data_IF_362429710735
#
_entry.id   IF_362429710735
#
_cell.length_a   1.000
_cell.length_b   1.000
_cell.length_c   1.000
_cell.angle_alpha   90.00
_cell.angle_beta   90.00
_cell.angle_gamma   90.00
#
_symmetry.space_group_name_H-M   'P 1'
#
loop_
_entity.id
_entity.type
_entity.pdbx_description
1 polymer ?
#
# COMPACT_ATOMS: atom_id res chain seq x y z
N UNK A 1 -18.06 5.29 2.49
CA UNK A 1 -19.02 4.71 3.20
C UNK A 1 -18.52 2.82 3.65
N UNK A 2 -18.26 2.80 4.59
CA UNK A 2 -17.63 1.31 5.18
C UNK A 2 -18.28 0.19 4.80
N UNK A 3 -18.18 -0.80 4.07
CA UNK A 3 -18.64 -1.86 3.76
C UNK A 3 -18.54 -3.24 4.29
N UNK A 4 -19.17 -4.46 5.25
CA UNK A 4 -18.66 -4.94 6.08
C UNK A 4 -18.55 -6.69 5.02
N UNK A 5 -18.53 -6.23 3.77
CA UNK A 5 -18.62 -7.26 2.94
C UNK A 5 -18.12 -6.99 2.02
N UNK A 6 -16.64 -7.64 1.04
CA UNK A 6 -15.65 -7.63 0.11
C UNK A 6 -16.26 -7.02 -0.56
N UNK A 7 -15.81 -5.68 -1.52
CA UNK A 7 -16.46 -4.99 -2.40
C UNK A 7 -17.18 -5.43 -3.62
N UNK A 8 -17.48 -5.21 -4.42
CA UNK A 8 -17.63 -5.53 -5.97
C UNK A 8 -16.91 -3.94 -6.63
N UNK A 9 -15.92 -4.36 -7.63
CA UNK A 9 -14.95 -3.28 -8.57
C UNK A 9 -15.40 -2.20 -8.80
N UNK A 10 -16.79 -2.31 -9.35
CA UNK A 10 -18.15 -0.62 -9.55
C UNK A 10 -18.21 0.35 -8.22
N UNK A 11 -18.06 -0.82 -6.78
CA UNK A 11 -18.29 0.61 -5.84
C UNK A 11 -16.90 0.72 -5.44
N UNK A 12 -15.34 0.22 -5.45
CA UNK A 12 -14.73 1.15 -5.57
C UNK A 12 -14.32 1.63 -6.32
N UNK A 13 -14.45 2.07 -7.89
CA UNK A 13 -14.29 2.40 -8.79
C UNK A 13 -14.74 3.78 -8.19
N UNK A 14 -16.20 3.75 -8.22
CA UNK A 14 -17.21 4.75 -7.64
C UNK A 14 -16.95 6.05 -6.73
N UNK A 15 -16.54 4.99 -5.90
CA UNK A 15 -15.40 5.76 -4.57
C UNK A 15 -14.39 6.74 -5.09
N UNK A 16 -13.61 5.75 -5.89
CA UNK A 16 -12.53 6.57 -5.81
C UNK A 16 -12.00 7.84 -6.87
N UNK A 17 -13.22 7.42 -7.65
CA UNK A 17 -13.72 8.51 -8.92
C UNK A 17 -13.94 9.63 -7.89
N UNK A 18 -15.33 9.33 -6.93
CA UNK A 18 -15.85 10.35 -6.30
C UNK A 18 -14.70 11.03 -5.32
N UNK A 19 -14.11 10.10 -4.22
CA UNK A 19 -13.63 10.26 -2.93
C UNK A 19 -12.06 10.81 -3.03
N UNK A 20 -11.96 9.94 -3.85
CA UNK A 20 -10.31 9.86 -4.58
C UNK A 20 -9.55 8.76 -3.26
N UNK A 21 -10.70 7.84 -3.00
CA UNK A 21 -10.30 6.72 -1.97
C UNK A 21 -10.91 5.85 -1.96
N UNK A 22 -11.38 4.40 -1.42
CA UNK A 22 -11.71 3.55 -1.03
C UNK A 22 -10.94 2.65 0.02
N UNK A 23 -11.93 2.49 1.19
CA UNK A 23 -11.73 1.72 2.49
C UNK A 23 -12.74 0.76 2.97
N UNK A 24 -12.23 -0.48 3.24
CA UNK A 24 -12.77 -1.40 3.86
C UNK A 24 -12.00 -1.96 5.33
N UNK A 25 -12.32 -1.89 6.39
CA UNK A 25 -12.16 -2.56 7.75
C UNK A 25 -11.81 -3.74 8.13
N UNK A 26 -10.86 -3.84 8.30
CA UNK A 26 -10.66 -5.68 8.25
C UNK A 26 -9.82 -5.53 9.52
N UNK A 27 -10.08 -6.17 10.79
CA UNK A 27 -9.62 -6.55 12.08
C UNK A 27 -8.10 -6.88 11.59
N UNK A 28 -8.13 -8.09 10.82
CA UNK A 28 -7.25 -9.27 10.34
C UNK A 28 -6.06 -8.30 9.89
N UNK A 29 -6.25 -7.26 9.34
CA UNK A 29 -5.22 -6.30 8.28
C UNK A 29 -4.49 -5.67 9.87
N UNK A 30 -5.46 -4.84 10.52
CA UNK A 30 -4.88 -4.64 11.49
C UNK A 30 -4.07 -5.30 12.43
N UNK A 31 -4.23 -6.13 12.82
CA UNK A 31 -3.63 -6.90 13.57
C UNK A 31 -2.29 -7.40 12.89
N UNK A 32 -2.35 -7.98 11.91
CA UNK A 32 -1.42 -8.27 10.90
C UNK A 32 0.04 -7.21 11.08
N UNK A 33 -0.59 -6.04 10.38
CA UNK A 33 0.29 -4.38 10.81
C UNK A 33 0.54 -4.11 12.34
N UNK A 34 0.09 -4.29 13.14
CA UNK A 34 0.37 -4.48 14.58
C UNK A 34 2.04 -5.19 15.15
N UNK A 35 1.42 -6.25 14.36
CA UNK A 35 2.16 -7.59 14.87
C UNK A 35 3.55 -7.40 13.93
N UNK A 36 3.51 -6.84 12.96
CA UNK A 36 4.38 -6.20 12.04
C UNK A 36 5.15 -5.11 12.55
N UNK A 37 4.62 -4.14 13.05
CA UNK A 37 4.98 -3.04 13.62
C UNK A 37 5.85 -3.48 14.95
N UNK A 38 5.62 -4.13 16.01
CA UNK A 38 6.29 -4.62 16.74
C UNK A 38 7.62 -5.46 16.88
N UNK A 39 7.66 -5.49 15.63
CA UNK A 39 8.99 -6.32 15.13
C UNK A 39 9.95 -5.12 14.71
N UNK A 40 9.50 -3.59 14.21
CA UNK A 40 10.29 -2.67 13.67
C UNK A 40 10.17 -2.69 12.21
N UNK A 41 9.17 -2.76 11.92
CA UNK A 41 9.11 -2.49 10.59
C UNK A 41 9.96 -3.80 9.60
N UNK A 42 10.31 -5.05 9.78
CA UNK A 42 11.66 -6.00 9.44
C UNK A 42 11.28 -6.70 7.78
N UNK A 43 10.88 -5.16 6.93
CA UNK A 43 10.67 -5.17 5.07
C UNK A 43 12.06 -5.88 4.53
N UNK A 44 13.15 -5.46 5.43
CA UNK A 44 14.45 -6.53 4.81
C UNK A 44 14.57 -7.86 4.97
N UNK A 45 14.06 -8.33 5.13
CA UNK A 45 13.69 -9.89 5.57
C UNK A 45 12.66 -10.46 5.11
N UNK A 46 13.18 -12.22 5.18
CA UNK A 46 12.11 -12.89 4.58
C UNK A 46 11.04 -12.70 4.72
N UNK A 47 10.67 -13.18 6.18
CA UNK A 47 9.36 -12.37 6.92
C UNK A 47 8.49 -11.04 6.17
N UNK A 48 9.86 -9.69 6.67
CA UNK A 48 8.86 -8.60 5.86
C UNK A 48 8.74 -9.09 4.28
N UNK A 49 9.47 -9.15 3.22
CA UNK A 49 9.03 -9.73 2.08
C UNK A 49 7.89 -10.81 1.63
N UNK A 50 7.77 -11.56 2.74
CA UNK A 50 6.49 -12.31 2.46
C UNK A 50 5.36 -11.61 3.08
N UNK A 51 5.63 -10.82 4.20
CA UNK A 51 4.54 -10.20 4.33
C UNK A 51 4.12 -8.94 3.45
N UNK A 52 4.98 -8.57 2.58
CA UNK A 52 4.37 -7.58 1.20
C UNK A 52 3.82 -8.38 0.45
N UNK A 53 4.89 -9.43 0.05
CA UNK A 53 3.75 -10.31 -0.99
C UNK A 53 2.56 -10.84 -0.50
N UNK A 54 2.48 -11.62 0.47
CA UNK A 54 1.14 -11.99 1.10
C UNK A 54 -0.01 -10.66 1.05
N UNK A 55 0.08 -9.53 1.39
CA UNK A 55 -0.79 -8.53 1.42
C UNK A 55 -0.64 -7.61 -0.05
N UNK A 56 0.21 -7.80 -0.83
CA UNK A 56 -0.14 -7.65 -2.23
C UNK A 56 -0.41 -7.96 -3.63
N UNK A 57 0.11 -9.04 -3.63
CA UNK A 57 0.40 -10.08 -4.76
C UNK A 57 -0.56 -11.42 -4.54
N UNK A 58 -0.87 -11.95 -3.60
CA UNK A 58 -0.94 -13.20 -2.68
C UNK A 58 -2.73 -13.06 -2.53
N UNK A 59 -3.02 -11.44 -2.03
CA UNK A 59 -4.27 -11.16 -1.88
C UNK A 59 -4.70 -10.66 -3.13
N UNK A 60 -6.07 -11.73 -3.31
CA UNK A 60 -6.79 -11.72 -4.60
C UNK A 60 -7.70 -10.64 -4.49
N UNK A 61 -8.20 -9.83 -3.87
CA UNK A 61 -8.27 -8.32 -3.39
C UNK A 61 -8.37 -7.44 -4.66
N UNK A 62 -6.78 -7.47 -4.25
CA UNK A 62 -5.94 -6.46 -5.19
C UNK A 62 -5.75 -6.42 -6.78
N UNK A 63 -6.06 -7.98 -7.50
CA UNK A 63 -6.09 -8.14 -8.55
C UNK A 63 -6.26 -7.00 -9.53
N UNK A 64 -7.44 -6.75 -9.25
CA UNK A 64 -8.60 -5.88 -10.00
C UNK A 64 -8.22 -4.27 -10.04
N UNK A 65 -7.33 -3.85 -9.29
CA UNK A 65 -7.27 -2.07 -9.01
C UNK A 65 -5.36 -1.90 -9.78
N UNK A 66 -6.08 -0.65 -10.59
CA UNK A 66 -4.46 -0.36 -11.02
C UNK A 66 -4.59 0.90 -10.81
N UNK A 67 -3.65 1.39 -9.99
CA UNK A 67 -3.88 2.99 -9.48
C UNK A 67 -2.26 3.63 -9.22
N UNK A 68 -1.53 4.45 -9.97
CA UNK A 68 -0.62 5.00 -10.02
C UNK A 68 -0.29 5.49 -8.39
N UNK A 69 0.70 6.17 -7.58
CA UNK A 69 1.85 7.52 -8.04
C UNK A 69 1.70 8.08 -6.46
N UNK A 70 2.22 8.08 -5.20
CA UNK A 70 1.97 8.66 -3.73
C UNK A 70 2.52 10.25 -3.66
N UNK A 71 2.51 11.56 -2.79
CA UNK A 71 3.11 11.83 -1.66
C UNK A 71 2.12 12.14 -0.72
N UNK A 72 2.36 11.62 0.70
CA UNK A 72 2.05 11.76 2.16
C UNK A 72 2.25 13.44 2.11
N UNK A 73 0.92 14.21 2.30
CA UNK A 73 1.23 16.05 2.53
C UNK A 73 0.79 15.89 3.84
N UNK A 74 1.66 16.97 4.53
CA UNK A 74 2.02 17.21 6.19
C UNK A 74 0.86 18.16 5.92
N UNK A 75 -0.41 17.84 6.76
CA UNK A 75 -1.32 18.11 7.85
C UNK A 75 -1.74 19.60 7.56
N UNK A 76 -0.58 20.82 7.67
CA UNK A 76 -0.35 21.83 7.39
C UNK A 76 -0.75 22.57 6.31
N UNK A 77 -0.56 21.50 5.37
CA UNK A 77 -0.48 22.09 3.60
C UNK A 77 -1.48 20.89 2.54
N UNK A 78 -2.50 20.67 3.65
CA UNK A 78 -3.74 20.16 3.23
C UNK A 78 -4.65 20.98 2.98
N UNK A 79 -5.00 22.20 4.06
CA UNK A 79 -6.08 22.85 4.07
C UNK A 79 -5.62 23.60 2.76
N UNK A 80 -6.39 23.99 1.72
CA UNK A 80 -6.41 24.80 1.02
C UNK A 80 -8.30 25.41 0.45
N UNK A 81 -8.14 26.65 -0.09
CA UNK A 81 -9.76 26.61 -0.50
C UNK A 81 -10.22 25.48 -1.88
N UNK A 82 -11.53 24.80 -1.60
CA UNK A 82 -11.96 24.33 -2.54
C UNK A 82 -11.58 22.86 -2.23
N UNK A 83 -11.02 22.48 -0.92
CA UNK A 83 -10.37 21.12 -0.69
C UNK A 83 -11.42 20.36 0.63
N UNK A 84 -12.80 19.46 -0.19
CA UNK A 84 -13.24 19.17 1.29
C UNK A 84 -12.20 18.22 1.69
N UNK A 85 -12.41 18.00 3.42
CA UNK A 85 -11.80 17.35 3.97
C UNK A 85 -12.24 16.60 4.75
N UNK A 86 -11.47 15.25 5.16
CA UNK A 86 -12.73 13.74 5.16
C UNK A 86 -11.66 13.35 6.51
N UNK A 87 -11.75 13.62 7.62
CA UNK A 87 -11.02 12.04 8.36
C UNK A 87 -12.24 10.73 8.53
N UNK A 88 -11.32 9.62 8.31
CA UNK A 88 -11.49 8.44 8.76
C UNK A 88 -10.60 7.51 10.00
N UNK A 89 -11.81 6.96 10.67
CA UNK A 89 -11.13 6.01 12.05
C UNK A 89 -10.88 5.03 11.53
N UNK A 90 -10.18 3.99 11.73
CA UNK A 90 -9.88 2.93 11.17
C UNK A 90 -9.18 2.51 12.31
N UNK A 91 -10.30 1.96 13.42
CA UNK A 91 -9.94 1.95 15.12
C UNK A 91 -9.63 0.68 14.77
N UNK A 92 -9.93 -0.56 14.49
CA UNK A 92 -8.81 -1.95 14.63
C UNK A 92 -8.36 -2.03 12.96
N UNK A 93 -8.12 -1.50 12.22
CA UNK A 93 -7.36 -1.49 10.81
C UNK A 93 -8.00 -1.75 9.74
N UNK A 94 -7.60 -1.33 8.78
CA UNK A 94 -8.33 -1.33 7.16
C UNK A 94 -7.46 -1.74 5.97
N UNK A 95 -8.20 -2.34 5.07
CA UNK A 95 -7.10 -1.81 3.67
C UNK A 95 -7.97 -0.59 3.09
N UNK A 96 -6.79 0.10 2.35
CA UNK A 96 -7.27 0.90 2.15
C UNK A 96 -6.78 1.33 0.26
N UNK A 97 -7.64 1.70 -0.44
CA UNK A 97 -6.91 1.61 -1.81
C UNK A 97 -7.60 3.33 -2.23
N UNK A 98 -5.72 3.69 -2.66
CA UNK A 98 -6.38 5.38 -2.94
C UNK A 98 -5.26 5.71 -4.36
N UNK A 99 -6.38 6.63 -4.54
CA UNK A 99 -5.92 7.23 -5.78
C UNK A 99 -4.49 8.17 -5.67
N UNK A 100 -3.29 8.10 -6.55
CA UNK A 100 -1.98 8.90 -6.32
C UNK A 100 -2.12 10.36 -6.20
N UNK A 101 -3.33 10.90 -6.60
CA UNK A 101 -3.18 12.65 -6.62
C UNK A 101 -4.18 12.90 -5.56
N UNK A 102 -4.50 12.31 -4.33
CA UNK A 102 -4.95 12.29 -3.43
C UNK A 102 -3.93 12.46 -2.08
N UNK A 103 -3.61 14.25 -2.16
CA UNK A 103 -3.19 14.41 -0.81
C UNK A 103 -3.51 13.42 0.87
N UNK A 104 -2.88 12.98 1.44
CA UNK A 104 -3.55 12.65 2.65
C UNK A 104 -2.51 12.72 4.12
N UNK A 105 -2.80 12.64 5.35
CA UNK A 105 -1.99 12.25 6.00
C UNK A 105 -2.26 11.89 7.39
N UNK A 106 -1.62 11.15 7.72
CA UNK A 106 -1.86 10.20 9.14
C UNK A 106 -2.01 11.13 10.59
N UNK A 107 -3.15 11.26 11.02
CA UNK A 107 -3.21 12.07 12.12
C UNK A 107 -2.77 10.82 13.57
N UNK A 108 -2.92 10.21 13.76
CA UNK A 108 -2.54 8.93 14.67
C UNK A 108 -2.69 7.35 13.52
N UNK A 109 -1.88 6.89 14.22
CA UNK A 109 -1.22 5.54 14.22
C UNK A 109 0.41 5.33 12.84
N UNK A 110 -0.16 4.15 12.36
CA UNK A 110 0.66 4.07 11.48
C UNK A 110 0.28 3.31 9.72
N UNK A 111 0.51 3.36 8.96
CA UNK A 111 0.29 2.93 7.53
C UNK A 111 1.01 1.99 6.93
N UNK A 112 0.95 0.66 6.37
CA UNK A 112 2.10 0.50 5.33
C UNK A 112 1.29 0.71 3.92
N UNK A 113 2.19 1.40 3.20
CA UNK A 113 1.84 1.63 1.90
C UNK A 113 2.42 0.08 0.81
N UNK A 114 2.26 -0.09 -0.39
CA UNK A 114 2.63 -0.74 -1.12
C UNK A 114 1.80 -0.19 -2.53
N UNK A 115 2.67 0.13 -3.43
CA UNK A 115 1.94 1.39 -4.59
C UNK A 115 2.83 0.27 -5.65
N UNK A 116 2.07 0.09 -6.58
CA UNK A 116 2.18 0.09 -7.95
C UNK A 116 2.49 1.22 -8.96
N UNK A 117 3.18 1.59 -9.52
CA UNK A 117 3.42 2.51 -10.93
C UNK A 117 4.34 2.22 -11.94
N UNK A 118 3.76 3.01 -12.97
CA UNK A 118 4.29 2.52 -14.38
C UNK A 118 6.10 2.44 -14.23
N UNK A 119 6.77 1.66 -15.09
CA UNK A 119 7.96 1.96 -15.04
C UNK A 119 8.69 3.01 -15.31
N UNK A 120 8.13 4.04 -16.03
CA UNK A 120 9.21 5.09 -16.39
C UNK A 120 9.31 6.15 -15.23
N UNK A 121 8.08 6.27 -13.78
CA UNK A 121 8.37 7.07 -13.09
C UNK A 121 9.18 5.96 -11.82
N UNK A 122 9.06 4.57 -11.41
CA UNK A 122 9.60 3.79 -11.43
C UNK A 122 11.36 3.80 -11.22
N UNK A 123 11.84 4.13 -12.17
CA UNK A 123 13.50 4.39 -12.88
C UNK A 123 13.51 5.60 -12.18
N UNK A 124 13.17 6.69 -11.39
CA UNK A 124 13.05 8.00 -10.81
C UNK A 124 13.14 7.62 -9.21
N UNK A 125 12.42 6.79 -8.97
CA UNK A 125 12.62 5.98 -7.72
C UNK A 125 13.65 5.36 -6.72
N UNK A 126 14.37 5.21 -5.64
CA UNK A 126 15.23 4.65 -5.04
C UNK A 126 15.03 3.26 -4.95
N UNK A 127 15.82 2.66 -5.35
CA UNK A 127 15.67 1.08 -4.98
C UNK A 127 15.89 0.54 -3.62
N UNK A 128 15.16 0.04 -3.29
CA UNK A 128 15.01 -0.85 -2.04
C UNK A 128 16.27 -1.81 -1.92
N UNK A 129 17.17 -1.44 -1.16
CA UNK A 129 18.34 -2.65 -0.77
C UNK A 129 18.12 -3.96 0.00
N UNK A 130 18.24 -4.53 -0.41
CA UNK A 130 18.17 -5.96 -0.03
C UNK A 130 18.97 -6.55 0.33
N UNK A 131 19.79 -7.42 1.40
CA UNK A 131 20.68 -8.13 1.77
C UNK A 131 21.13 -9.26 0.86
N UNK A 132 22.03 -9.21 0.25
CA UNK A 132 22.54 -10.27 -0.70
C UNK A 132 22.16 -11.44 -0.26
N UNK A 133 20.89 -12.24 -0.17
CA UNK A 133 20.79 -13.94 0.52
C UNK A 133 19.94 -14.32 -0.64
N UNK A 134 20.58 -15.75 -1.12
CA UNK A 134 19.65 -16.60 -1.87
C UNK A 134 18.17 -16.82 -1.68
N UNK A 135 17.82 -16.67 -0.15
CA UNK A 135 16.22 -16.65 0.35
C UNK A 135 15.53 -15.29 0.01
N UNK A 136 16.19 -14.45 0.42
CA UNK A 136 15.60 -13.25 -0.27
C UNK A 136 15.58 -12.70 -1.51
N UNK A 137 16.39 -13.44 -2.53
CA UNK A 137 16.44 -13.72 -3.88
C UNK A 137 15.41 -14.32 -4.33
N UNK A 138 14.79 -15.29 -4.02
CA UNK A 138 14.38 -16.45 -4.40
C UNK A 138 12.78 -16.10 -4.16
N UNK A 139 12.41 -15.46 -3.01
CA UNK A 139 11.42 -14.61 -2.67
C UNK A 139 11.22 -13.39 -3.76
N UNK A 140 11.84 -12.23 -3.59
CA UNK A 140 11.85 -11.20 -4.64
C UNK A 140 11.31 -11.74 -6.35
N UNK A 141 12.56 -12.67 -6.62
CA UNK A 141 12.18 -13.44 -8.03
C UNK A 141 10.56 -13.77 -7.97
N UNK A 142 10.19 -14.77 -7.04
CA UNK A 142 8.89 -15.00 -6.91
C UNK A 142 7.81 -14.03 -7.19
N UNK A 143 8.14 -12.93 -6.98
CA UNK A 143 7.16 -11.50 -6.57
C UNK A 143 6.99 -11.21 -8.36
N UNK A 144 8.00 -11.43 -9.63
CA UNK A 144 8.10 -10.88 -10.50
C UNK A 144 7.46 -11.46 -11.72
N UNK A 145 6.59 -11.03 -11.95
CA UNK A 145 5.40 -11.88 -13.69
C UNK A 145 5.53 -10.64 -14.66
N UNK A 146 5.21 -11.15 -15.83
CA UNK A 146 5.41 -10.86 -17.19
C UNK A 146 4.94 -9.34 -16.99
N UNK A 147 3.68 -8.79 -15.96
CA UNK A 147 3.43 -7.62 -15.76
C UNK A 147 3.87 -6.57 -14.51
N UNK A 148 4.42 -7.26 -13.82
CA UNK A 148 4.69 -6.70 -12.33
C UNK A 148 6.26 -7.10 -12.32
N UNK A 149 6.95 -5.94 -12.18
CA UNK A 149 8.17 -5.53 -12.21
C UNK A 149 8.73 -5.17 -10.60
N UNK A 150 9.55 -5.93 -9.55
CA UNK A 150 9.99 -5.37 -8.51
C UNK A 150 11.01 -4.13 -8.45
N UNK A 151 11.08 -3.14 -7.26
CA UNK A 151 11.61 -2.22 -6.89
C UNK A 151 12.81 -2.39 -6.00
N UNK A 152 13.71 -3.71 -6.50
CA UNK A 152 14.60 -3.86 -5.36
C UNK A 152 16.14 -3.88 -6.12
N UNK A 153 17.06 -3.96 -5.25
CA UNK A 153 18.69 -3.91 -5.61
C UNK A 153 19.18 -5.11 -4.46
N UNK A 154 20.20 -5.91 -4.81
CA UNK A 154 21.02 -6.86 -3.81
C UNK A 154 22.59 -6.15 -4.33
N UNK A 155 22.98 -5.44 -3.51
CA UNK A 155 24.78 -4.56 -3.41
C UNK A 155 25.30 -5.94 -2.95
N UNK A 156 26.20 -5.50 -4.07
CA UNK A 156 27.41 -6.64 -3.92
C UNK A 156 27.96 -7.36 -2.48
#
# INVERSE_FOLDING_TARGET
>A
MASSSSPTVEVVKEAIEKDGFYYYLDPTIGKQVDEFAKEGYPFKTEKGLGFIKHNTLDDKSLEKIDTSGLLEIPHKYLHKDNIEHTEVEMKDGALVILDDRLGFTIVQGFAITFCFMVEEELNKWAKMKLPNSLSLKKIAISMTSEKIGMNFEFPK
#
